data_IF_448217786550
#
_entry.id   IF_448217786550
#
_cell.length_a   1.000
_cell.length_b   1.000
_cell.length_c   1.000
_cell.angle_alpha   90.00
_cell.angle_beta   90.00
_cell.angle_gamma   90.00
#
_symmetry.space_group_name_H-M   'P 1'
#
loop_
_entity.id
_entity.type
_entity.pdbx_description
1 polymer ?
#
# COMPACT_ATOMS: atom_id res chain seq x y z
N UNK A 1 -2.13 -27.46 -6.89
CA UNK A 1 -3.06 -27.37 -6.40
C UNK A 1 -2.67 -25.88 -5.75
N UNK A 2 -3.75 -24.96 -6.16
CA UNK A 2 -3.57 -23.61 -5.56
C UNK A 2 -3.95 -23.87 -3.78
N UNK A 3 -2.60 -23.19 -3.48
CA UNK A 3 -2.73 -23.00 -1.96
C UNK A 3 -3.61 -21.99 -1.46
N UNK A 4 -5.04 -22.57 -1.38
CA UNK A 4 -5.76 -21.28 -0.39
C UNK A 4 -4.97 -20.97 0.38
N UNK A 5 -5.25 -19.27 0.37
CA UNK A 5 -4.57 -18.20 1.32
C UNK A 5 -5.71 -18.24 2.39
N UNK A 6 -5.91 -19.19 2.91
CA UNK A 6 -7.01 -18.87 4.48
C UNK A 6 -6.10 -17.90 5.46
N UNK A 7 -6.65 -16.78 5.13
CA UNK A 7 -6.31 -15.11 5.69
C UNK A 7 -7.36 -15.37 6.76
N UNK A 8 -6.97 -15.33 7.75
CA UNK A 8 -8.24 -14.43 9.03
C UNK A 8 -7.38 -12.84 8.96
N UNK A 9 -7.82 -12.18 7.81
CA UNK A 9 -6.95 -11.04 7.68
C UNK A 9 -7.95 -9.96 8.19
N UNK A 10 -6.96 -9.02 8.98
CA UNK A 10 -8.06 -7.83 9.62
C UNK A 10 -8.60 -7.17 8.82
N UNK A 11 -10.00 -6.59 8.71
CA UNK A 11 -10.60 -6.31 7.99
C UNK A 11 -10.11 -4.45 7.52
N UNK A 12 -10.55 -4.06 6.46
CA UNK A 12 -9.93 -2.75 5.72
C UNK A 12 -10.75 -2.17 6.76
N UNK A 13 -10.02 -1.04 7.30
CA UNK A 13 -9.98 0.11 8.38
C UNK A 13 -11.28 1.11 7.70
N UNK A 14 -12.14 1.94 8.39
CA UNK A 14 -12.91 2.64 8.12
C UNK A 14 -12.64 3.89 8.37
N UNK A 15 -12.93 4.97 7.90
CA UNK A 15 -12.36 6.90 8.60
C UNK A 15 -13.20 6.65 10.06
N UNK A 16 -14.07 6.02 10.67
CA UNK A 16 -14.63 5.75 12.15
C UNK A 16 -13.62 5.07 12.35
N UNK A 17 -13.40 4.35 12.46
CA UNK A 17 -12.66 2.94 13.07
C UNK A 17 -11.17 3.18 13.04
N UNK A 18 -10.48 4.48 11.94
CA UNK A 18 -8.99 5.27 12.00
C UNK A 18 -9.35 6.20 13.51
N UNK A 19 -10.28 6.96 13.26
CA UNK A 19 -10.86 7.92 14.63
C UNK A 19 -11.01 6.95 15.69
N UNK A 20 -11.86 5.73 15.84
CA UNK A 20 -11.57 5.16 17.09
C UNK A 20 -10.12 4.61 17.49
N UNK A 21 -9.40 4.20 16.49
CA UNK A 21 -7.78 3.68 17.09
C UNK A 21 -7.21 5.16 17.43
N UNK A 22 -7.67 6.54 17.10
CA UNK A 22 -6.57 7.26 17.86
C UNK A 22 -6.97 7.90 18.90
N UNK A 23 -8.17 7.30 19.19
CA UNK A 23 -9.29 7.54 20.92
C UNK A 23 -8.37 6.83 21.33
N UNK A 24 -8.11 5.51 21.09
CA UNK A 24 -7.99 4.54 22.15
C UNK A 24 -6.59 3.71 22.33
N UNK A 25 -5.61 4.92 21.43
CA UNK A 25 -4.55 5.47 21.54
C UNK A 25 -4.21 6.72 22.09
N UNK A 26 -4.67 7.10 22.71
CA UNK A 26 -5.17 8.36 23.62
C UNK A 26 -4.96 9.61 22.74
N UNK A 27 -4.19 9.45 21.43
CA UNK A 27 -4.12 10.98 20.51
C UNK A 27 -5.44 11.52 20.35
N UNK A 28 -5.01 12.82 20.29
CA UNK A 28 -6.26 14.00 20.46
C UNK A 28 -6.30 14.23 18.57
N UNK A 29 -7.18 15.03 18.53
CA UNK A 29 -6.99 15.05 16.97
C UNK A 29 -7.89 16.71 16.71
N UNK A 30 -7.50 17.62 16.37
CA UNK A 30 -8.25 18.83 16.33
C UNK A 30 -8.15 19.47 15.08
N UNK A 31 -9.28 20.10 14.77
CA UNK A 31 -9.19 21.06 13.64
C UNK A 31 -8.49 22.16 13.73
N UNK A 32 -7.94 22.53 12.59
CA UNK A 32 -7.18 23.70 12.74
C UNK A 32 -7.43 24.25 11.20
N UNK A 33 -7.32 25.60 10.61
CA UNK A 33 -6.85 25.63 9.61
C UNK A 33 -5.85 25.90 9.26
N UNK A 34 -4.63 24.87 8.67
CA UNK A 34 -3.82 24.65 8.15
C UNK A 34 -3.42 25.36 6.76
N UNK A 35 -2.62 25.66 6.64
CA UNK A 35 -2.14 26.35 5.36
C UNK A 35 -1.28 25.77 4.04
N UNK A 36 -0.47 24.97 4.80
CA UNK A 36 0.51 24.34 4.07
C UNK A 36 0.18 23.04 4.54
N UNK A 37 -0.24 22.39 4.81
CA UNK A 37 -0.51 20.64 4.54
C UNK A 37 -1.88 20.61 4.96
N UNK A 38 -2.75 19.34 4.55
CA UNK A 38 -4.33 19.03 5.30
C UNK A 38 -4.25 18.57 6.23
N UNK A 39 -2.83 18.17 7.11
CA UNK A 39 -2.77 17.36 8.71
C UNK A 39 -1.32 17.55 9.07
N UNK A 40 -1.54 17.60 10.28
CA UNK A 40 0.02 17.07 10.83
C UNK A 40 0.15 16.54 12.36
N UNK A 41 0.80 15.64 12.42
CA UNK A 41 0.99 15.21 14.02
C UNK A 41 2.12 15.81 14.76
N UNK A 42 2.23 15.60 15.83
CA UNK A 42 3.02 16.16 17.00
C UNK A 42 3.36 15.26 17.95
N UNK A 43 5.10 14.86 18.01
CA UNK A 43 5.06 14.02 19.25
C UNK A 43 4.48 13.74 20.27
N UNK A 44 3.80 15.46 20.70
CA UNK A 44 2.98 15.06 21.64
C UNK A 44 1.62 14.30 21.82
N UNK A 45 1.15 13.38 20.99
CA UNK A 45 0.07 12.80 20.40
C UNK A 45 -1.01 13.62 20.33
N UNK A 46 -0.82 14.64 19.76
CA UNK A 46 -1.82 15.72 18.73
C UNK A 46 -1.60 15.43 17.33
N UNK A 47 -3.01 15.38 16.50
CA UNK A 47 -2.80 15.51 15.29
C UNK A 47 -4.06 16.81 14.70
N UNK A 48 -3.12 17.39 14.37
CA UNK A 48 -3.99 19.03 13.58
C UNK A 48 -4.63 18.47 11.99
N UNK A 49 -5.77 18.63 12.00
CA UNK A 49 -6.52 18.34 10.92
C UNK A 49 -7.44 19.43 10.35
N UNK A 50 -7.03 19.78 8.71
CA UNK A 50 -8.01 21.05 8.04
C UNK A 50 -8.88 20.21 7.38
N UNK A 51 -10.12 20.42 7.70
CA UNK A 51 -11.45 20.18 7.34
C UNK A 51 -11.88 20.40 6.00
N UNK A 52 -10.81 21.96 5.91
CA UNK A 52 -11.53 22.52 4.46
C UNK A 52 -10.71 22.12 3.00
N UNK A 53 -9.26 21.27 3.66
CA UNK A 53 -8.58 20.36 2.62
C UNK A 53 -8.75 19.43 2.48
N UNK A 54 -9.51 18.63 3.59
CA UNK A 54 -10.05 16.92 3.89
C UNK A 54 -11.53 16.51 3.45
N UNK A 55 -11.88 17.41 2.42
CA UNK A 55 -13.56 17.13 1.67
C UNK A 55 -13.72 15.37 1.27
N UNK A 56 -12.69 15.13 0.93
CA UNK A 56 -12.76 13.64 -0.12
C UNK A 56 -12.37 12.34 1.14
N UNK A 57 -13.49 11.61 1.86
CA UNK A 57 -13.40 10.93 2.51
C UNK A 57 -11.66 9.78 2.51
N UNK A 58 -11.96 9.38 1.26
CA UNK A 58 -10.48 8.75 0.55
C UNK A 58 -9.31 9.14 1.25
N UNK A 59 -8.95 10.50 0.54
CA UNK A 59 -7.69 11.34 0.99
C UNK A 59 -7.93 11.50 2.43
N UNK A 60 -8.86 11.43 3.64
CA UNK A 60 -9.07 11.93 4.77
C UNK A 60 -8.45 10.73 5.02
N UNK A 61 -8.94 9.57 4.99
CA UNK A 61 -8.49 8.10 4.91
C UNK A 61 -7.42 8.12 5.27
N UNK A 62 -6.60 8.37 3.85
CA UNK A 62 -5.06 8.34 3.67
C UNK A 62 -4.29 9.40 4.66
N UNK A 63 -4.85 10.27 4.85
CA UNK A 63 -3.52 11.33 5.39
C UNK A 63 -3.95 11.56 6.88
N UNK A 64 -4.94 11.02 7.51
CA UNK A 64 -5.16 10.30 8.91
C UNK A 64 -4.25 9.09 9.07
N UNK A 65 -4.39 8.02 8.33
CA UNK A 65 -3.43 7.03 8.81
C UNK A 65 -2.13 7.68 8.74
N UNK A 66 -1.66 8.48 7.72
CA UNK A 66 -0.06 8.83 7.36
C UNK A 66 0.67 9.36 8.89
N UNK A 67 -0.58 10.59 8.94
CA UNK A 67 -0.41 11.30 10.14
C UNK A 67 -0.28 9.92 11.77
N UNK A 68 -1.07 9.13 12.19
CA UNK A 68 -0.82 8.08 13.11
C UNK A 68 0.19 6.99 12.83
N UNK A 69 0.76 7.07 11.52
CA UNK A 69 2.51 6.25 11.29
C UNK A 69 3.14 7.64 12.05
N UNK A 70 3.05 8.30 11.97
CA UNK A 70 4.40 9.20 12.45
C UNK A 70 4.14 8.86 13.79
N UNK A 71 2.96 9.11 14.61
CA UNK A 71 2.91 8.73 15.94
C UNK A 71 3.18 6.96 16.52
N UNK A 72 2.93 6.52 15.77
CA UNK A 72 3.33 5.18 15.66
C UNK A 72 4.44 4.35 15.77
N UNK A 73 5.07 5.14 14.72
CA UNK A 73 6.79 4.86 14.49
C UNK A 73 7.59 5.82 15.48
N UNK A 74 7.16 7.02 16.34
CA UNK A 74 8.06 7.82 16.45
C UNK A 74 8.79 8.59 15.59
N UNK A 75 8.22 8.87 14.36
CA UNK A 75 9.23 9.17 13.59
C UNK A 75 8.63 11.05 13.26
N UNK A 76 9.57 11.92 13.61
CA UNK A 76 8.71 12.94 13.19
C UNK A 76 10.10 13.90 12.99
N UNK A 77 10.06 14.67 12.19
CA UNK A 77 11.64 15.71 11.59
C UNK A 77 11.61 16.49 13.02
N UNK A 78 13.22 16.26 13.40
CA UNK A 78 13.72 17.02 14.19
C UNK A 78 14.66 18.62 13.68
N UNK A 79 13.97 18.88 12.34
CA UNK A 79 14.84 20.22 11.99
C UNK A 79 15.83 19.70 11.58
N UNK A 80 16.72 18.40 10.81
CA UNK A 80 17.57 17.97 10.40
C UNK A 80 18.03 17.98 8.93
N UNK A 81 18.78 17.11 8.40
CA UNK A 81 18.81 17.07 6.73
C UNK A 81 18.08 16.36 6.02
N UNK A 82 17.66 17.35 5.00
CA UNK A 82 16.41 16.35 4.01
C UNK A 82 16.31 14.92 3.69
N UNK A 83 17.45 14.03 4.21
CA UNK A 83 17.65 12.75 4.10
C UNK A 83 16.87 11.78 5.84
N UNK A 84 17.18 12.55 6.59
CA UNK A 84 16.52 12.49 7.90
C UNK A 84 15.02 12.65 8.05
N UNK A 85 14.07 13.48 7.55
CA UNK A 85 12.83 14.03 7.42
C UNK A 85 12.24 12.93 6.02
N UNK A 86 13.17 12.60 5.03
CA UNK A 86 12.77 11.55 4.02
C UNK A 86 12.56 10.55 4.22
N UNK A 87 13.11 9.71 5.73
CA UNK A 87 13.24 8.36 6.13
C UNK A 87 12.20 7.89 7.07
N UNK A 88 11.43 9.57 7.76
CA UNK A 88 10.31 9.83 8.74
C UNK A 88 9.57 9.84 8.10
N UNK A 89 8.96 10.00 6.91
CA UNK A 89 7.70 10.35 5.93
C UNK A 89 7.76 8.63 5.36
N UNK A 90 8.76 8.09 4.98
CA UNK A 90 8.68 6.68 4.70
C UNK A 90 8.51 5.62 5.63
N UNK A 91 9.26 5.90 6.92
CA UNK A 91 8.46 5.21 7.78
C UNK A 91 6.80 5.31 8.44
N UNK A 92 6.52 6.78 8.24
CA UNK A 92 5.22 7.01 8.43
C UNK A 92 4.34 6.28 7.18
N UNK A 93 4.65 6.16 5.95
CA UNK A 93 3.97 5.90 4.69
C UNK A 93 4.24 4.42 4.99
N UNK A 94 4.86 3.23 5.24
CA UNK A 94 5.13 1.99 5.80
C UNK A 94 4.05 1.66 6.61
N UNK A 95 3.89 2.16 7.53
CA UNK A 95 2.82 2.11 8.90
C UNK A 95 1.27 2.25 8.31
N UNK A 96 1.00 3.48 7.80
CA UNK A 96 -0.37 3.74 6.99
C UNK A 96 -0.05 2.66 6.00
N UNK A 97 0.36 2.28 5.06
CA UNK A 97 0.14 1.07 3.86
C UNK A 97 -0.26 -0.21 4.46
N UNK A 98 0.43 -0.73 5.42
CA UNK A 98 0.34 -2.16 6.13
C UNK A 98 -0.88 -1.95 7.01
N UNK A 99 -1.39 -0.31 7.36
CA UNK A 99 -2.93 -0.50 8.17
C UNK A 99 -4.06 -0.61 7.09
N UNK A 100 -3.97 0.48 6.05
CA UNK A 100 -4.89 0.58 5.35
C UNK A 100 -4.97 -0.56 4.44
N UNK A 101 -4.21 -0.83 3.76
CA UNK A 101 -3.79 -1.96 2.50
C UNK A 101 -3.01 -3.19 2.64
N UNK A 102 -3.20 -3.92 3.80
CA UNK A 102 -2.42 -5.39 4.19
C UNK A 102 -2.30 -6.26 3.25
N UNK A 103 -1.20 -6.10 2.91
CA UNK A 103 -0.76 -7.26 1.85
C UNK A 103 -1.49 -8.89 1.72
N UNK A 104 -1.81 -9.34 2.63
CA UNK A 104 -2.63 -10.39 2.60
C UNK A 104 -4.25 -10.19 1.62
N UNK A 105 -5.13 -8.73 2.00
CA UNK A 105 -6.02 -8.02 1.64
C UNK A 105 -5.89 -7.34 -0.50
N UNK A 106 -5.04 -6.77 -0.04
CA UNK A 106 -4.48 -6.56 -1.36
C UNK A 106 -4.02 -7.64 -2.26
N UNK A 107 -3.55 -8.82 -1.93
CA UNK A 107 -3.35 -10.43 -2.64
C UNK A 107 -4.80 -10.62 -2.93
N UNK A 108 -5.63 -10.78 -2.07
CA UNK A 108 -6.82 -11.81 -1.94
C UNK A 108 -8.01 -10.58 -2.92
N UNK A 109 -7.81 -9.42 -2.84
CA UNK A 109 -8.53 -8.77 -4.28
C UNK A 109 -8.45 -9.13 -5.29
N UNK A 110 -6.92 -8.93 -5.50
CA UNK A 110 -6.00 -9.46 -7.06
C UNK A 110 -6.53 -10.91 -7.33
N UNK A 111 -7.09 -11.47 -6.22
CA UNK A 111 -6.92 -13.63 -6.45
C UNK A 111 -8.36 -13.29 -7.26
N UNK A 112 -9.43 -12.59 -6.59
CA UNK A 112 -10.83 -12.25 -7.17
C UNK A 112 -11.41 -11.95 -8.25
N UNK A 113 -9.95 -10.87 -8.55
CA UNK A 113 -10.32 -10.70 -10.17
C UNK A 113 -10.41 -9.03 -10.15
N UNK A 114 -10.48 -8.59 -9.10
CA UNK A 114 -10.51 -7.00 -8.64
C UNK A 114 -9.06 -6.21 -9.53
N UNK A 115 -8.67 -6.44 -10.60
CA UNK A 115 -7.15 -6.28 -10.90
C UNK A 115 -7.72 -4.88 -11.71
N UNK A 116 -8.54 -3.96 -11.89
CA UNK A 116 -8.13 -2.09 -11.98
C UNK A 116 -8.15 -1.50 -10.67
N UNK A 117 -7.00 -0.41 -11.29
CA UNK A 117 -6.12 0.29 -9.93
C UNK A 117 -7.80 1.06 -9.28
N UNK A 118 -8.72 1.69 -10.10
CA UNK A 118 -10.06 1.83 -9.23
C UNK A 118 -10.56 0.96 -8.47
N UNK A 119 -11.02 -0.17 -8.69
CA UNK A 119 -11.49 -0.76 -8.15
C UNK A 119 -10.88 -1.26 -6.94
N UNK A 120 -9.31 -1.58 -7.19
CA UNK A 120 -8.71 -1.53 -5.19
C UNK A 120 -8.77 -0.03 -4.58
N UNK A 121 -8.84 0.56 -5.22
CA UNK A 121 -8.70 1.95 -4.93
C UNK A 121 -10.07 1.96 -3.72
N UNK A 122 -11.66 1.58 -4.58
CA UNK A 122 -12.64 1.80 -4.08
C UNK A 122 -12.59 0.26 -2.97
N UNK A 123 -12.34 -0.73 -3.32
CA UNK A 123 -11.83 -1.59 -2.29
C UNK A 123 -11.72 -1.08 -0.90
N UNK A 124 -10.31 -0.60 -1.04
CA UNK A 124 -9.64 -0.35 0.07
C UNK A 124 -10.01 1.13 0.62
N UNK A 125 -10.77 1.55 0.20
CA UNK A 125 -11.77 3.31 0.47
C UNK A 125 -10.46 4.49 0.23
N UNK A 126 -9.15 4.76 0.04
CA UNK A 126 -8.42 4.84 -0.69
C UNK A 126 -7.72 5.30 -2.12
N UNK A 127 -7.43 6.58 -2.02
CA UNK A 127 -7.22 7.52 -3.70
C UNK A 127 -5.93 6.48 -4.24
N UNK A 128 -6.46 6.18 -5.68
CA UNK A 128 -5.27 5.16 -6.87
C UNK A 128 -3.93 5.04 -6.44
N UNK A 129 -3.31 6.08 -5.53
CA UNK A 129 -1.69 6.77 -5.86
C UNK A 129 -1.36 5.88 -4.52
N UNK A 130 -2.68 5.52 -3.63
CA UNK A 130 -2.23 4.71 -2.27
C UNK A 130 -1.78 3.19 -3.02
N UNK A 131 -2.77 2.56 -3.42
CA UNK A 131 -2.48 1.33 -4.49
C UNK A 131 -1.17 0.91 -4.88
N UNK A 132 -0.84 1.94 -5.89
CA UNK A 132 0.22 2.00 -6.45
C UNK A 132 1.62 2.22 -5.41
N UNK A 133 1.55 2.96 -4.75
CA UNK A 133 2.49 3.21 -3.24
C UNK A 133 2.37 1.61 -2.59
N UNK A 134 1.71 1.54 -2.46
CA UNK A 134 1.16 -0.19 -1.27
C UNK A 134 2.18 -1.62 -2.23
N UNK A 135 1.83 -1.40 -3.93
CA UNK A 135 2.04 -2.13 -4.17
C UNK A 135 3.54 -2.59 -4.58
N UNK A 136 4.62 -0.87 -4.65
CA UNK A 136 5.62 -0.52 -5.46
C UNK A 136 6.49 -1.33 -3.53
N UNK A 137 5.75 -0.83 -2.38
CA UNK A 137 6.26 -1.00 -1.38
C UNK A 137 6.27 -2.70 -1.12
N UNK A 138 5.11 -3.58 -1.37
CA UNK A 138 5.31 -4.89 -1.09
C UNK A 138 6.67 -5.43 -2.25
N UNK A 139 6.22 -4.87 -3.18
CA UNK A 139 7.10 -5.90 -4.40
C UNK A 139 8.72 -5.78 -3.38
N UNK A 140 8.71 -4.33 -2.85
CA UNK A 140 10.36 -4.17 -2.82
C UNK A 140 11.02 -4.53 -1.25
N UNK A 141 9.69 -4.37 -0.73
CA UNK A 141 10.39 -4.85 0.93
C UNK A 141 10.68 -6.37 1.43
N UNK A 142 11.80 -6.02 1.88
CA UNK A 142 12.48 -7.14 2.06
C UNK A 142 11.46 -8.32 3.07
N UNK A 143 11.84 -9.49 3.06
CA UNK A 143 11.05 -10.37 3.63
C UNK A 143 11.22 -10.41 4.97
N UNK A 144 12.70 -9.80 5.39
CA UNK A 144 12.55 -10.00 7.04
C UNK A 144 12.06 -8.82 7.88
N UNK A 145 11.85 -7.63 6.85
CA UNK A 145 10.51 -6.87 7.74
C UNK A 145 9.63 -7.29 7.22
N UNK A 146 9.04 -8.24 7.42
CA UNK A 146 7.49 -8.50 7.05
C UNK A 146 7.43 -9.86 7.59
N UNK A 147 5.76 -9.81 8.52
CA UNK A 147 5.61 -10.80 9.12
C UNK A 147 5.24 -12.11 8.23
N UNK A 148 5.02 -13.46 8.36
CA UNK A 148 5.34 -14.50 7.42
C UNK A 148 3.44 -14.64 7.05
N UNK A 149 2.32 -14.04 7.12
CA UNK A 149 1.57 -14.19 6.31
C UNK A 149 1.02 -13.17 5.45
N UNK A 150 2.14 -11.69 5.46
CA UNK A 150 2.51 -10.74 4.61
C UNK A 150 3.68 -11.27 3.58
N UNK A 151 4.53 -12.16 4.27
CA UNK A 151 5.92 -12.97 2.73
C UNK A 151 4.94 -13.87 2.12
N UNK A 152 3.87 -14.51 2.59
CA UNK A 152 2.98 -15.32 1.39
C UNK A 152 2.33 -14.43 0.59
N UNK A 153 1.61 -12.94 1.07
CA UNK A 153 0.45 -12.48 -0.01
C UNK A 153 1.80 -11.47 -1.14
N UNK A 154 3.09 -11.57 -0.29
CA UNK A 154 3.97 -10.42 -1.38
C UNK A 154 4.75 -11.74 -2.37
N UNK A 155 5.08 -12.64 -1.77
CA UNK A 155 5.79 -13.38 -3.15
C UNK A 155 4.11 -13.96 -4.37
N UNK A 156 3.06 -13.71 -3.94
CA UNK A 156 2.30 -14.04 -4.65
C UNK A 156 1.81 -12.20 -5.88
N UNK A 157 2.22 -10.97 -4.82
CA UNK A 157 2.19 -9.85 -5.64
C UNK A 157 3.17 -9.56 -6.35
N UNK A 158 4.18 -10.23 -6.44
CA UNK A 158 5.06 -9.99 -6.88
C UNK A 158 5.08 -11.29 -8.23
N UNK A 159 4.36 -11.37 -8.70
CA UNK A 159 3.34 -12.43 -10.06
C UNK A 159 3.15 -11.44 -10.76
N UNK A 160 2.19 -10.16 -10.05
CA UNK A 160 1.87 -8.89 -10.79
C UNK A 160 2.48 -7.99 -11.44
N UNK A 161 1.84 -7.24 -12.35
CA UNK A 161 2.39 -6.13 -12.66
C UNK A 161 1.63 -5.15 -13.16
N UNK A 162 1.70 -3.48 -13.09
CA UNK A 162 0.52 -2.26 -13.18
C UNK A 162 0.80 -2.49 -15.39
N UNK A 163 0.09 -3.00 -15.93
CA UNK A 163 -0.25 -2.30 -16.88
C UNK A 163 -1.38 -1.62 -18.05
N UNK A 164 -1.05 -0.92 -18.68
CA UNK A 164 -2.55 -0.23 -19.75
C UNK A 164 -3.10 -0.98 -20.37
N UNK A 165 -4.56 -1.53 -19.63
CA UNK A 165 -5.22 -2.54 -20.34
C UNK A 165 -5.98 -1.51 -21.43
N UNK A 166 -6.03 -1.74 -22.66
CA UNK A 166 -6.08 -1.91 -24.06
C UNK A 166 -7.95 -1.39 -24.19
N UNK A 167 -8.58 -1.22 -24.06
CA UNK A 167 -10.15 -0.88 -24.34
C UNK A 167 -10.37 -1.83 -25.58
N UNK A 168 -11.97 -1.80 -25.80
CA UNK A 168 -13.13 -1.86 -26.75
C UNK A 168 -13.67 -0.55 -26.65
N UNK A 169 -13.01 -0.11 -28.02
CA UNK A 169 -13.75 1.08 -28.40
C UNK A 169 -13.40 2.40 -27.47
N UNK A 170 -12.18 3.33 -27.91
CA UNK A 170 -12.41 4.82 -27.50
C UNK A 170 -12.61 5.76 -26.20
N UNK A 171 -12.34 5.09 -25.44
CA UNK A 171 -12.12 5.64 -24.29
C UNK A 171 -10.27 5.58 -23.35
N UNK A 172 -10.29 6.28 -22.74
CA UNK A 172 -8.31 6.45 -21.69
C UNK A 172 -8.08 4.78 -21.44
N UNK A 173 -6.57 4.60 -21.53
CA UNK A 173 -6.67 3.43 -20.97
C UNK A 173 -6.66 3.22 -19.31
N UNK A 174 -7.66 1.99 -18.83
CA UNK A 174 -7.14 1.69 -17.75
C UNK A 174 -5.90 1.08 -17.12
N UNK A 175 -5.56 0.96 -16.02
CA UNK A 175 -4.46 1.13 -15.14
C UNK A 175 -5.29 -0.48 -15.05
N UNK A 176 -4.67 -1.36 -15.04
CA UNK A 176 -4.88 -2.85 -14.46
C UNK A 176 -3.65 -3.79 -13.81
N UNK A 177 -3.71 -4.83 -12.97
CA UNK A 177 -2.86 -5.49 -12.23
C UNK A 177 -2.51 -6.55 -13.07
N UNK A 178 -2.02 -7.42 -14.32
CA UNK A 178 -2.04 -8.47 -14.90
C UNK A 178 -0.63 -9.42 -13.94
N UNK A 179 -1.59 -10.80 -13.76
CA UNK A 179 -1.04 -11.60 -13.81
C UNK A 179 0.24 -11.69 -14.71
N UNK A 180 1.60 -12.00 -14.53
CA UNK A 180 2.90 -12.49 -15.46
C UNK A 180 3.19 -13.70 -14.91
N UNK A 181 2.75 -14.87 -15.93
CA UNK A 181 3.22 -16.32 -15.65
C UNK A 181 4.68 -16.29 -16.11
N UNK A 182 5.85 -16.36 -15.09
CA UNK A 182 6.94 -16.99 -15.57
C UNK A 182 6.53 -17.96 -16.43
N UNK A 183 7.05 -17.09 -17.98
CA UNK A 183 7.88 -18.92 -18.66
C UNK A 183 9.14 -19.33 -17.60
N UNK A 184 8.81 -21.07 -17.54
CA UNK A 184 9.99 -21.88 -17.25
C UNK A 184 10.67 -21.78 -18.59
N UNK A 185 12.00 -20.88 -18.68
CA UNK A 185 12.78 -21.40 -19.41
C UNK A 185 13.52 -22.83 -18.82
N UNK A 186 12.62 -24.05 -19.51
CA UNK A 186 13.28 -24.95 -19.18
C UNK A 186 14.76 -24.79 -20.08
N UNK A 187 15.76 -25.17 -19.13
CA UNK A 187 16.91 -25.42 -20.11
C UNK A 187 16.60 -26.45 -21.28
N UNK A 188 16.67 -25.99 -22.17
CA UNK A 188 16.45 -27.26 -23.66
C UNK A 188 17.93 -27.56 -23.23
N UNK A 189 18.45 -28.58 -22.92
CA UNK A 189 20.03 -28.81 -22.90
C UNK A 189 20.44 -28.98 -24.25
N UNK A 190 21.34 -27.99 -24.66
CA UNK A 190 22.11 -27.92 -25.98
C UNK A 190 23.02 -29.19 -25.79
N UNK A 191 22.40 -30.38 -26.36
CA UNK A 191 23.21 -31.39 -26.33
C UNK A 191 23.88 -31.43 -27.75
N UNK A 192 25.73 -30.81 -27.48
CA UNK A 192 26.66 -30.92 -28.41
C UNK A 192 26.80 -31.90 -29.08
N UNK A 193 26.15 -32.53 -30.35
CA UNK A 193 26.78 -33.46 -30.40
C UNK A 193 27.96 -33.50 -31.48
N UNK A 194 28.82 -33.49 -31.08
CA UNK A 194 30.16 -33.47 -31.84
C UNK A 194 30.09 -34.79 -32.64
N UNK A 195 29.72 -34.87 -33.90
CA UNK A 195 30.18 -35.81 -34.73
C UNK A 195 31.73 -35.44 -35.07
N UNK A 196 32.12 -36.80 -34.74
CA UNK A 196 34.05 -37.13 -35.01
C UNK A 196 34.12 -38.05 -36.23
N UNK A 197 34.45 -37.24 -37.71
CA UNK A 197 34.63 -37.97 -38.89
C UNK A 197 36.36 -37.55 -38.90
#
# INVERSE_FOLDING_TARGET
MPVSCSAKGGAVLTNDELYALCAARHYRIRSLPLQSAPAASLPSGWIAVNPEQLTDPSVEKAVLAHELGHLETGSFSTGSDADHDGRHEERANRWAIRTLIPAPQLCHALESGKVELYQLAEEFGVPEEWILKAFSYYCSASPLSLTEPEQQAVRLLRGYQLAAAAFREAGAPVLAFLRVERRDFQQDGFRLVLDEE
#
